data_IF_253760099321
#
_entry.id   IF_253760099321
#
_cell.length_a   1.000
_cell.length_b   1.000
_cell.length_c   1.000
_cell.angle_alpha   90.00
_cell.angle_beta   90.00
_cell.angle_gamma   90.00
#
_symmetry.space_group_name_H-M   'P 1'
#
loop_
_entity.id
_entity.type
_entity.pdbx_description
1 polymer ?
#
# COMPACT_ATOMS: atom_id res chain seq x y z
N UNK A 1 -8.56 -33.83 -11.45
CA UNK A 1 -9.21 -32.01 -11.13
C UNK A 1 -9.02 -31.59 -12.30
N UNK A 2 -10.01 -30.95 -13.43
CA UNK A 2 -9.86 -30.57 -14.54
C UNK A 2 -10.11 -29.15 -14.20
N UNK A 3 -9.24 -28.43 -13.48
CA UNK A 3 -8.78 -27.25 -13.28
C UNK A 3 -8.53 -26.46 -14.62
N UNK A 4 -9.77 -25.48 -15.06
CA UNK A 4 -9.81 -24.73 -16.48
C UNK A 4 -10.83 -24.00 -16.70
N UNK A 5 -10.37 -22.65 -16.37
CA UNK A 5 -10.38 -21.28 -16.64
C UNK A 5 -10.11 -20.06 -15.84
N UNK A 6 -8.68 -19.57 -16.56
CA UNK A 6 -8.05 -18.59 -16.25
C UNK A 6 -8.57 -17.24 -16.84
N UNK A 7 -9.74 -16.74 -16.90
CA UNK A 7 -10.21 -15.84 -16.92
C UNK A 7 -9.94 -14.15 -16.64
N UNK A 8 -8.75 -13.47 -17.58
CA UNK A 8 -8.63 -12.45 -17.61
C UNK A 8 -10.00 -11.31 -17.78
N UNK A 9 -9.55 -10.45 -16.47
CA UNK A 9 -10.24 -9.14 -16.71
C UNK A 9 -9.55 -8.48 -17.98
N UNK A 10 -10.68 -8.37 -18.86
CA UNK A 10 -10.87 -7.78 -20.25
C UNK A 10 -10.33 -5.78 -19.69
N UNK A 11 -10.51 -5.74 -18.90
CA UNK A 11 -10.32 -4.05 -18.97
C UNK A 11 -8.80 -3.66 -18.31
N UNK A 12 -8.44 -4.93 -17.49
CA UNK A 12 -7.03 -4.51 -16.75
C UNK A 12 -5.86 -5.31 -17.54
N UNK A 13 -4.31 -4.83 -17.91
CA UNK A 13 -3.32 -5.51 -18.76
C UNK A 13 -2.93 -7.00 -17.49
N UNK A 14 -3.10 -6.14 -15.97
CA UNK A 14 -2.70 -7.59 -15.29
C UNK A 14 -3.98 -8.24 -14.31
N UNK A 15 -3.58 -9.64 -14.40
CA UNK A 15 -4.63 -10.94 -13.55
C UNK A 15 -4.48 -9.98 -12.24
N UNK A 16 -5.57 -9.69 -12.09
CA UNK A 16 -6.20 -9.45 -9.94
C UNK A 16 -6.82 -10.05 -9.91
N UNK A 17 -7.64 -10.94 -10.54
CA UNK A 17 -8.51 -11.90 -10.17
C UNK A 17 -8.78 -13.20 -11.02
N UNK A 18 -9.21 -14.90 -9.94
CA UNK A 18 -9.19 -15.50 -10.83
C UNK A 18 -10.51 -16.58 -10.33
N UNK A 19 -10.99 -17.13 -11.35
CA UNK A 19 -12.25 -17.63 -11.16
C UNK A 19 -12.05 -19.27 -10.83
N UNK A 20 -12.42 -20.28 -10.21
CA UNK A 20 -12.57 -21.57 -10.16
C UNK A 20 -14.04 -22.26 -10.08
N UNK A 21 -14.33 -22.92 -11.13
CA UNK A 21 -15.64 -23.46 -10.88
C UNK A 21 -15.48 -25.25 -10.32
N UNK A 22 -16.45 -25.51 -9.52
CA UNK A 22 -16.16 -26.66 -8.63
C UNK A 22 -17.53 -27.22 -9.53
N UNK A 23 -16.92 -29.05 -9.18
CA UNK A 23 -17.77 -29.98 -9.63
C UNK A 23 -19.36 -29.73 -9.33
N UNK A 24 -19.58 -29.00 -8.69
CA UNK A 24 -20.82 -28.98 -7.83
C UNK A 24 -21.22 -27.96 -8.29
N UNK A 25 -21.04 -26.79 -9.16
CA UNK A 25 -21.76 -26.09 -9.99
C UNK A 25 -21.27 -24.67 -9.02
N UNK A 26 -20.88 -24.51 -7.77
CA UNK A 26 -20.01 -23.70 -7.73
C UNK A 26 -19.17 -23.16 -7.68
N UNK A 27 -18.63 -21.45 -7.62
CA UNK A 27 -17.98 -21.02 -8.33
C UNK A 27 -17.02 -20.03 -7.20
N UNK A 28 -15.64 -20.40 -6.95
CA UNK A 28 -14.69 -19.77 -6.22
C UNK A 28 -14.01 -18.57 -6.71
N UNK A 29 -14.28 -17.61 -6.17
CA UNK A 29 -13.33 -16.00 -6.77
C UNK A 29 -12.45 -15.92 -6.05
N UNK A 30 -10.65 -16.14 -6.03
CA UNK A 30 -9.68 -15.39 -5.72
C UNK A 30 -9.52 -13.98 -6.36
N UNK A 31 -9.07 -13.31 -5.35
CA UNK A 31 -8.56 -12.30 -6.07
C UNK A 31 -7.15 -11.73 -5.31
N UNK A 32 -6.04 -11.08 -6.09
CA UNK A 32 -4.87 -11.32 -5.86
C UNK A 32 -4.32 -10.56 -4.10
N UNK A 33 -4.77 -9.41 -4.27
CA UNK A 33 -4.92 -9.10 -2.32
C UNK A 33 -5.14 -9.93 -1.57
N UNK A 34 -6.48 -10.43 -1.89
CA UNK A 34 -7.09 -11.30 -0.81
C UNK A 34 -5.99 -12.68 -0.29
N UNK A 35 -5.59 -13.27 -1.73
CA UNK A 35 -4.83 -14.35 -1.30
C UNK A 35 -3.78 -14.04 -0.71
N UNK A 36 -2.47 -12.88 -0.73
CA UNK A 36 -1.17 -12.14 -0.49
C UNK A 36 -1.50 -12.39 1.29
N UNK A 37 -2.70 -11.97 1.41
CA UNK A 37 -2.76 -11.72 2.76
C UNK A 37 -3.90 -13.24 3.02
N UNK A 38 -3.87 -14.12 2.61
CA UNK A 38 -4.10 -15.63 3.12
C UNK A 38 -5.82 -15.30 3.60
N UNK A 39 -6.41 -14.54 3.11
CA UNK A 39 -7.84 -14.46 3.49
C UNK A 39 -8.86 -15.42 2.01
N UNK A 40 -9.74 -16.21 3.12
CA UNK A 40 -10.71 -16.77 2.17
C UNK A 40 -11.24 -16.37 0.83
N UNK A 41 -11.34 -16.82 -0.65
CA UNK A 41 -11.98 -16.64 -1.74
C UNK A 41 -13.64 -16.50 -1.67
N UNK A 42 -14.30 -15.95 -2.33
CA UNK A 42 -15.41 -15.48 -1.99
C UNK A 42 -16.22 -16.48 -2.93
N UNK A 43 -17.53 -16.89 -2.21
CA UNK A 43 -18.39 -17.84 -3.03
C UNK A 43 -19.61 -17.55 -4.05
N UNK A 44 -19.40 -17.76 -5.15
CA UNK A 44 -20.50 -17.06 -6.08
C UNK A 44 -21.61 -18.69 -5.50
N UNK A 45 -22.89 -18.20 -5.64
CA UNK A 45 -24.36 -18.99 -5.37
C UNK A 45 -24.47 -18.96 -7.37
N UNK A 46 -24.96 -20.29 -7.73
CA UNK A 46 -25.33 -20.67 -9.19
C UNK A 46 -26.38 -19.33 -9.68
N UNK A 47 -27.01 -18.97 -8.82
CA UNK A 47 -28.13 -17.45 -9.18
C UNK A 47 -27.36 -16.42 -9.45
N UNK A 48 -26.31 -16.10 -9.55
CA UNK A 48 -24.93 -15.70 -10.44
C UNK A 48 -25.93 -13.99 -10.61
N UNK A 49 -26.30 -13.50 -9.24
CA UNK A 49 -26.86 -12.36 -9.27
C UNK A 49 -26.02 -11.89 -8.11
N UNK A 50 -25.22 -12.18 -6.90
CA UNK A 50 -25.00 -11.56 -5.83
C UNK A 50 -23.55 -12.65 -5.52
N UNK A 51 -22.10 -12.12 -5.74
CA UNK A 51 -20.92 -13.17 -4.56
C UNK A 51 -21.12 -12.92 -3.27
N UNK A 52 -21.05 -13.31 -2.49
CA UNK A 52 -20.80 -13.80 -1.23
C UNK A 52 -19.84 -14.21 -0.84
N UNK A 53 -19.44 -13.72 0.43
CA UNK A 53 -18.62 -15.11 1.13
C UNK A 53 -19.31 -15.96 1.74
N UNK A 54 -18.91 -17.04 0.92
CA UNK A 54 -20.11 -18.43 1.72
C UNK A 54 -19.28 -18.77 3.01
N UNK A 55 -19.04 -18.13 3.95
CA UNK A 55 -18.34 -18.67 5.20
C UNK A 55 -19.07 -19.43 5.68
N UNK A 56 -18.52 -20.82 6.17
CA UNK A 56 -18.69 -21.70 7.32
C UNK A 56 -19.90 -21.59 8.99
N UNK A 57 -18.58 -20.02 9.31
CA UNK A 57 -18.57 -19.57 10.18
C UNK A 57 -18.79 -18.41 9.74
N UNK A 58 -20.12 -17.13 10.34
CA UNK A 58 -19.64 -15.92 9.73
C UNK A 58 -18.56 -15.35 11.01
N UNK A 59 -17.31 -15.06 10.57
CA UNK A 59 -16.64 -14.43 11.80
C UNK A 59 -17.26 -12.65 11.69
N UNK A 60 -17.76 -12.32 12.47
CA UNK A 60 -18.40 -11.18 12.61
C UNK A 60 -17.23 -9.93 12.80
N UNK A 61 -17.79 -8.89 11.62
CA UNK A 61 -17.24 -8.05 11.05
C UNK A 61 -16.62 -7.15 11.75
N UNK A 62 -17.31 -6.66 13.33
CA UNK A 62 -17.43 -6.02 14.55
C UNK A 62 -15.90 -6.59 15.31
N UNK A 63 -15.92 -7.83 15.03
CA UNK A 63 -14.53 -8.61 15.80
C UNK A 63 -13.33 -8.06 15.13
N UNK A 64 -13.61 -8.02 13.85
CA UNK A 64 -11.74 -7.88 13.27
C UNK A 64 -11.41 -6.12 13.70
N UNK A 65 -12.09 -5.28 13.76
CA UNK A 65 -11.10 -3.89 14.28
C UNK A 65 -11.43 -4.10 15.84
N UNK A 66 -11.65 -4.84 16.55
CA UNK A 66 -10.55 -5.69 17.94
C UNK A 66 -9.94 -6.29 18.02
N UNK A 67 -9.31 -6.78 16.92
CA UNK A 67 -8.42 -7.52 16.92
C UNK A 67 -7.15 -6.69 16.49
N UNK A 68 -6.10 -6.60 17.24
CA UNK A 68 -5.12 -5.94 16.87
C UNK A 68 -3.66 -7.08 16.51
N UNK A 69 -3.88 -7.80 17.38
CA UNK A 69 -2.62 -9.05 17.47
C UNK A 69 -2.85 -9.94 16.42
N UNK A 70 -1.57 -10.03 15.74
CA UNK A 70 -1.47 -11.19 14.61
C UNK A 70 -0.10 -11.31 14.53
N UNK A 71 1.38 -11.33 15.43
CA UNK A 71 2.30 -11.39 14.75
C UNK A 71 2.85 -12.45 13.99
N UNK A 72 2.23 -13.56 13.94
CA UNK A 72 2.33 -14.83 12.67
C UNK A 72 1.94 -14.04 11.16
N UNK A 73 1.43 -13.27 11.22
CA UNK A 73 1.49 -12.66 9.88
C UNK A 73 2.04 -11.60 9.52
N UNK A 74 2.70 -11.89 7.88
CA UNK A 74 3.58 -10.90 7.28
C UNK A 74 2.75 -9.52 7.36
N UNK A 75 1.88 -9.38 6.87
CA UNK A 75 0.76 -8.64 6.70
C UNK A 75 0.46 -7.32 8.15
N UNK A 76 0.41 -8.35 9.06
CA UNK A 76 0.69 -7.74 10.50
C UNK A 76 2.16 -6.55 10.71
N UNK A 77 3.40 -7.35 10.41
CA UNK A 77 4.83 -6.61 10.42
C UNK A 77 4.35 -5.49 9.21
N UNK A 78 3.80 -5.25 8.20
CA UNK A 78 4.10 -5.12 7.15
C UNK A 78 2.94 -3.14 7.72
N UNK A 79 2.09 -3.57 8.57
CA UNK A 79 0.88 -2.97 8.59
C UNK A 79 1.69 -2.28 9.97
N UNK A 80 2.77 -2.55 11.02
CA UNK A 80 2.87 -1.55 11.86
C UNK A 80 4.36 -0.89 11.90
N UNK A 81 4.99 -1.61 10.81
CA UNK A 81 6.37 -0.81 10.42
C UNK A 81 5.74 0.31 9.49
N UNK A 82 3.94 0.83 8.68
CA UNK A 82 4.05 1.71 8.05
C UNK A 82 3.63 2.28 9.15
N UNK A 83 2.79 1.55 9.98
CA UNK A 83 2.06 2.81 11.28
C UNK A 83 3.53 3.18 11.87
N UNK A 84 4.28 2.48 12.23
CA UNK A 84 5.46 3.50 13.17
C UNK A 84 5.77 4.24 12.23
N UNK A 85 6.39 4.11 11.10
CA UNK A 85 7.20 5.21 9.93
C UNK A 85 6.46 6.44 9.58
N UNK A 86 5.15 6.49 9.31
CA UNK A 86 4.11 7.57 9.21
C UNK A 86 4.53 8.36 10.44
N UNK A 87 4.23 7.99 11.53
CA UNK A 87 4.41 8.46 13.01
C UNK A 87 5.44 9.82 13.02
N UNK A 88 6.50 8.75 13.18
CA UNK A 88 8.05 9.77 12.52
C UNK A 88 7.80 10.85 11.65
N UNK A 89 7.44 10.19 10.18
CA UNK A 89 7.39 11.67 9.29
C UNK A 89 6.15 12.95 9.70
N UNK A 90 5.01 12.39 10.30
CA UNK A 90 3.84 12.94 11.18
C UNK A 90 4.51 14.09 12.11
N UNK A 91 5.11 13.37 13.35
CA UNK A 91 6.13 14.16 14.02
C UNK A 91 6.75 15.48 13.55
N UNK A 92 7.82 14.58 12.43
CA UNK A 92 8.65 15.45 11.87
C UNK A 92 8.10 16.57 10.86
N UNK A 93 6.73 16.83 10.11
CA UNK A 93 6.31 17.30 9.65
C UNK A 93 5.53 18.69 10.65
N UNK A 94 4.77 17.79 11.52
CA UNK A 94 4.57 18.50 12.77
C UNK A 94 5.10 19.41 13.59
N UNK A 95 6.61 18.96 14.12
CA UNK A 95 7.77 19.68 14.43
C UNK A 95 8.27 20.70 13.61
N UNK A 96 8.38 20.15 12.54
CA UNK A 96 8.55 21.58 11.62
C UNK A 96 8.02 22.72 11.59
N UNK A 97 6.50 22.65 11.57
CA UNK A 97 6.09 24.02 11.32
C UNK A 97 5.15 24.58 12.48
N UNK A 98 5.38 23.67 13.80
CA UNK A 98 4.66 24.05 14.36
C UNK A 98 5.54 23.78 15.84
N UNK A 99 7.02 24.02 15.63
CA UNK A 99 7.81 24.09 17.28
C UNK A 99 7.73 24.70 18.15
N UNK A 100 7.13 25.94 18.39
CA UNK A 100 6.39 26.68 19.79
C UNK A 100 5.84 25.55 20.07
N UNK A 101 5.01 24.94 19.56
CA UNK A 101 4.17 24.16 20.93
C UNK A 101 4.86 22.48 21.23
N UNK A 102 6.36 22.36 20.75
CA UNK A 102 7.18 21.65 21.14
C UNK A 102 7.92 22.24 22.54
N UNK A 103 8.66 21.14 23.53
CA UNK A 103 9.95 21.38 23.90
C UNK A 103 10.87 21.89 23.11
N UNK A 104 11.75 23.00 23.63
CA UNK A 104 12.73 23.27 22.34
C UNK A 104 13.72 22.17 21.77
N UNK A 105 13.94 21.43 22.90
CA UNK A 105 15.17 20.37 22.26
C UNK A 105 14.71 19.56 21.29
N UNK A 106 13.34 19.20 21.64
CA UNK A 106 12.64 18.02 20.51
C UNK A 106 11.72 18.87 18.90
N UNK A 107 11.97 19.77 18.36
CA UNK A 107 11.70 20.59 17.88
C UNK A 107 13.36 21.19 16.83
N UNK A 108 13.96 20.86 17.25
CA UNK A 108 15.71 21.16 16.63
C UNK A 108 15.67 20.53 15.80
N UNK A 109 16.57 21.35 14.40
CA UNK A 109 16.38 21.19 13.21
C UNK A 109 17.40 19.31 12.77
N UNK A 110 18.23 19.15 14.15
CA UNK A 110 18.86 17.64 13.93
C UNK A 110 17.85 16.51 14.07
N UNK A 111 17.46 16.59 15.46
CA UNK A 111 16.26 15.81 16.05
C UNK A 111 15.12 15.47 14.98
N UNK A 112 14.65 16.48 13.97
CA UNK A 112 13.63 16.62 13.47
C UNK A 112 14.04 15.56 12.13
N UNK A 113 15.21 15.71 11.73
CA UNK A 113 16.01 14.81 11.05
C UNK A 113 16.32 13.70 10.99
N UNK A 114 16.63 13.06 12.80
CA UNK A 114 17.22 12.04 12.85
C UNK A 114 15.23 11.37 13.14
N UNK A 115 14.25 12.01 13.05
CA UNK A 115 13.22 11.17 13.31
C UNK A 115 12.47 10.99 11.81
N UNK A 116 12.53 11.94 11.06
CA UNK A 116 12.53 11.65 9.41
C UNK A 116 13.43 10.58 9.10
N UNK A 117 14.81 10.05 9.25
CA UNK A 117 15.32 8.96 8.48
C UNK A 117 15.34 7.79 9.62
N UNK A 118 14.74 7.65 10.68
CA UNK A 118 14.47 6.89 10.93
C UNK A 118 13.02 6.05 10.72
N UNK A 119 11.97 7.23 10.43
CA UNK A 119 10.94 6.56 9.63
C UNK A 119 11.15 6.45 8.57
N UNK A 120 11.86 6.78 7.32
CA UNK A 120 12.40 6.14 6.15
C UNK A 120 12.37 4.41 6.33
N UNK A 121 13.20 4.01 7.52
CA UNK A 121 14.10 2.72 7.41
C UNK A 121 12.64 1.91 8.12
N UNK A 122 11.81 2.30 8.42
CA UNK A 122 10.41 1.68 9.34
C UNK A 122 9.40 1.61 7.51
N UNK A 123 9.56 2.75 7.12
CA UNK A 123 9.17 2.37 5.47
C UNK A 123 9.47 1.46 4.34
N UNK A 124 10.91 1.69 4.68
CA UNK A 124 11.79 0.99 3.62
C UNK A 124 11.46 -0.87 3.89
N UNK A 125 11.69 -0.83 5.13
CA UNK A 125 11.77 -2.40 5.70
C UNK A 125 10.33 -3.02 5.47
N UNK A 126 8.95 -1.96 5.86
CA UNK A 126 7.40 -2.20 5.34
C UNK A 126 7.42 -2.54 3.94
N UNK A 127 8.16 -2.04 3.01
CA UNK A 127 7.92 -1.91 1.71
C UNK A 127 8.82 -3.48 0.89
N UNK A 128 10.07 -3.76 1.93
CA UNK A 128 10.28 -4.74 1.55
C UNK A 128 9.64 -6.03 1.60
N UNK A 129 9.12 -5.92 2.64
CA UNK A 129 8.48 -7.31 3.05
C UNK A 129 6.82 -7.35 2.60
N UNK A 130 6.80 -6.07 2.07
CA UNK A 130 5.38 -5.96 1.35
C UNK A 130 5.76 -6.54 -0.37
N UNK A 131 7.14 -6.58 -0.65
CA UNK A 131 7.79 -6.85 -2.07
C UNK A 131 7.63 -8.48 -1.96
N UNK A 132 7.72 -8.74 -1.02
CA UNK A 132 8.46 -10.05 0.15
C UNK A 132 6.56 -10.83 0.05
N UNK A 133 5.82 -10.45 0.86
CA UNK A 133 4.67 -11.04 0.43
C UNK A 133 3.66 -10.80 -1.01
N UNK A 134 4.33 -10.05 -2.00
CA UNK A 134 3.80 -9.95 -3.24
C UNK A 134 4.42 -10.74 -3.69
N UNK A 135 5.82 -11.59 -3.81
CA UNK A 135 6.26 -13.01 -4.31
C UNK A 135 5.80 -13.99 -4.04
N UNK A 136 5.46 -14.05 -2.65
CA UNK A 136 4.41 -15.21 -2.23
C UNK A 136 3.29 -15.84 -2.00
N UNK A 137 2.36 -14.53 -2.33
CA UNK A 137 1.08 -14.58 -2.38
C UNK A 137 0.60 -14.29 -3.72
N UNK A 138 0.76 -14.87 -4.97
CA UNK A 138 0.85 -14.90 -6.35
C UNK A 138 -0.52 -15.57 -6.48
N UNK A 139 -1.88 -14.99 -7.50
CA UNK A 139 -2.78 -15.95 -7.54
C UNK A 139 -2.62 -16.71 -8.89
N UNK A 140 -1.64 -16.20 -9.49
CA UNK A 140 -1.04 -16.97 -11.41
C UNK A 140 -0.54 -18.13 -10.33
N UNK A 141 -0.13 -18.69 -9.62
CA UNK A 141 0.64 -19.80 -9.09
C UNK A 141 -0.39 -20.87 -8.85
N UNK A 142 -1.86 -20.01 -8.31
CA UNK A 142 -2.94 -21.13 -7.96
C UNK A 142 -3.25 -22.11 -8.78
N UNK A 143 -2.92 -23.63 -7.89
CA UNK A 143 -2.97 -24.83 -9.29
C UNK A 143 -2.07 -25.06 -9.96
N UNK A 144 -0.44 -24.47 -9.80
CA UNK A 144 0.63 -25.13 -10.43
C UNK A 144 1.75 -25.99 -9.65
N UNK A 145 0.64 -26.73 -8.53
CA UNK A 145 1.23 -27.95 -7.71
C UNK A 145 0.55 -28.88 -6.99
N UNK A 146 0.95 -29.95 -6.84
CA UNK A 146 0.41 -30.94 -6.06
C UNK A 146 -0.29 -30.78 -4.94
N UNK A 147 -1.92 -30.98 -4.89
CA UNK A 147 -2.77 -30.37 -4.07
C UNK A 147 -2.09 -30.81 -2.46
N UNK A 148 -2.76 -29.68 -1.42
CA UNK A 148 -2.10 -29.97 -0.16
C UNK A 148 -1.00 -29.37 0.23
N UNK A 149 -0.15 -29.27 -0.88
CA UNK A 149 1.38 -28.77 -0.18
C UNK A 149 1.64 -27.31 -0.50
N UNK A 150 2.20 -26.67 1.37
CA UNK A 150 2.47 -25.28 1.60
C UNK A 150 3.70 -24.86 0.56
N UNK A 151 3.36 -24.02 0.03
CA UNK A 151 4.41 -23.67 -1.34
C UNK A 151 5.50 -23.72 -0.78
N UNK A 152 6.74 -23.52 -0.88
CA UNK A 152 8.48 -23.23 -0.90
C UNK A 152 8.32 -21.83 -0.78
N UNK A 153 9.30 -20.78 0.49
CA UNK A 153 9.16 -19.78 0.26
C UNK A 153 10.01 -19.28 -0.59
N UNK A 154 9.73 -17.78 -1.27
CA UNK A 154 10.83 -17.27 -2.47
C UNK A 154 11.25 -16.32 -1.73
N UNK A 155 12.39 -16.01 -1.72
CA UNK A 155 13.25 -14.63 -1.85
C UNK A 155 13.10 -13.74 -2.71
N UNK A 156 12.91 -14.17 -3.55
CA UNK A 156 13.49 -13.50 -5.58
C UNK A 156 11.96 -13.98 -6.47
N UNK A 157 11.67 -13.47 -7.17
CA UNK A 157 10.60 -13.77 -8.20
C UNK A 157 10.67 -12.69 -9.38
N UNK A 158 10.07 -12.78 -10.43
CA UNK A 158 9.81 -12.04 -11.41
C UNK A 158 8.55 -11.97 -11.73
N UNK A 159 7.41 -11.06 -11.35
CA UNK A 159 6.02 -11.35 -11.39
C UNK A 159 5.49 -9.84 -12.04
N UNK A 160 5.88 -9.39 -13.23
CA UNK A 160 5.43 -8.43 -14.37
C UNK A 160 4.02 -8.36 -14.50
N UNK A 161 3.42 -9.31 -14.53
CA UNK A 161 1.91 -9.50 -14.68
C UNK A 161 1.07 -9.44 -13.94
N UNK A 162 1.52 -9.11 -12.92
CA UNK A 162 0.83 -8.36 -11.38
C UNK A 162 1.02 -7.14 -10.65
N UNK A 163 -0.23 -6.74 -11.16
CA UNK A 163 -0.04 -5.23 -10.57
C UNK A 163 0.19 -4.90 -8.87
N UNK A 164 -0.15 -6.14 -8.05
CA UNK A 164 0.22 -5.76 -6.75
C UNK A 164 1.76 -6.15 -6.28
N UNK A 165 2.77 -6.82 -7.38
CA UNK A 165 4.30 -6.93 -7.08
C UNK A 165 4.62 -5.68 -8.27
N UNK A 166 3.61 -5.53 -9.16
CA UNK A 166 4.81 -4.12 -9.56
C UNK A 166 4.63 -3.09 -8.62
N UNK A 167 3.46 -2.51 -8.17
CA UNK A 167 3.08 -1.97 -6.96
C UNK A 167 4.08 -1.79 -6.36
N UNK A 168 4.34 -2.93 -5.10
CA UNK A 168 4.83 -3.16 -3.91
C UNK A 168 6.74 -3.27 -4.34
N UNK A 169 7.31 -3.47 -5.90
CA UNK A 169 8.41 -3.02 -6.15
C UNK A 169 9.10 -1.59 -6.50
N UNK A 170 7.87 -0.77 -7.30
CA UNK A 170 8.08 0.33 -7.30
C UNK A 170 8.16 1.74 -6.07
N UNK A 171 7.28 0.95 -5.37
CA UNK A 171 7.38 1.12 -3.64
C UNK A 171 8.59 1.28 -3.06
N UNK A 172 9.30 0.05 -3.06
CA UNK A 172 10.30 -0.66 -2.31
C UNK A 172 11.22 0.55 -3.14
N UNK A 173 11.23 0.60 -4.30
CA UNK A 173 12.65 1.73 -5.14
C UNK A 173 12.21 2.83 -4.52
N UNK A 174 11.17 3.47 -4.26
CA UNK A 174 10.76 5.21 -3.73
C UNK A 174 10.98 4.94 -2.15
N UNK A 175 10.88 4.06 -1.81
CA UNK A 175 11.30 3.84 0.07
C UNK A 175 12.52 3.92 -0.14
N UNK A 176 13.31 3.09 -0.88
CA UNK A 176 15.35 3.80 -0.93
C UNK A 176 15.52 4.74 -1.39
N UNK A 177 14.93 5.59 -2.07
CA UNK A 177 15.30 6.70 -2.70
C UNK A 177 14.96 8.14 -1.05
N UNK A 178 13.94 7.52 -0.98
CA UNK A 178 13.69 8.58 -0.02
C UNK A 178 14.44 8.21 1.42
N UNK A 179 15.41 7.17 1.66
CA UNK A 179 16.11 6.96 2.65
C UNK A 179 17.51 7.50 2.39
N UNK A 180 18.01 7.62 1.05
CA UNK A 180 18.74 8.44 0.78
C UNK A 180 18.25 9.93 1.01
N UNK A 181 17.41 10.64 0.52
CA UNK A 181 16.88 12.05 0.82
C UNK A 181 17.32 12.33 2.36
N UNK A 182 16.25 11.64 2.80
CA UNK A 182 16.62 11.97 4.66
C UNK A 182 17.69 11.11 4.84
N UNK A 183 18.40 10.81 4.51
CA UNK A 183 20.02 10.26 5.69
C UNK A 183 20.44 11.46 5.04
N UNK A 184 21.26 11.87 3.75
CA UNK A 184 21.54 12.99 3.44
C UNK A 184 21.55 14.45 3.60
N UNK A 185 20.07 14.56 4.20
CA UNK A 185 19.35 15.96 5.16
C UNK A 185 20.12 15.83 6.13
N UNK A 186 20.98 14.79 7.05
CA UNK A 186 21.54 15.24 8.03
C UNK A 186 22.80 15.46 8.05
N UNK A 187 23.66 15.44 7.01
CA UNK A 187 24.76 15.89 6.16
C UNK A 187 24.96 17.46 6.40
N UNK A 188 26.24 18.09 7.19
CA UNK A 188 25.95 19.71 7.37
C UNK A 188 26.70 20.36 6.19
N UNK A 189 26.27 21.53 6.22
CA UNK A 189 27.53 22.31 5.25
C UNK A 189 27.19 21.90 3.59
N UNK A 190 25.86 21.41 3.03
CA UNK A 190 25.60 21.12 1.90
C UNK A 190 25.37 22.41 0.98
N UNK A 191 26.23 22.63 -0.06
CA UNK A 191 25.53 23.66 -0.57
C UNK A 191 24.41 23.49 -1.66
N UNK A 192 23.21 24.66 -2.17
CA UNK A 192 22.37 24.87 -2.70
C UNK A 192 21.70 23.61 -3.95
N UNK A 193 23.08 23.34 -5.05
CA UNK A 193 23.27 22.50 -5.47
C UNK A 193 23.09 21.12 -5.18
N UNK A 194 24.05 21.10 -3.73
CA UNK A 194 23.96 19.48 -3.42
C UNK A 194 22.92 19.36 -2.91
N UNK A 195 21.95 20.40 -2.14
CA UNK A 195 20.72 19.35 -1.59
C UNK A 195 19.56 19.17 -2.19
N UNK A 196 19.85 20.12 -3.71
CA UNK A 196 18.53 20.00 -4.62
C UNK A 196 19.36 18.57 -5.48
N UNK A 197 20.52 18.03 -5.87
CA UNK A 197 20.96 16.63 -6.32
C UNK A 197 20.63 15.31 -5.28
N UNK A 198 21.03 15.97 -3.89
CA UNK A 198 21.07 14.61 -2.92
C UNK A 198 19.80 14.41 -1.93
N UNK A 199 19.24 15.65 -1.66
CA UNK A 199 17.78 15.21 -0.64
C UNK A 199 16.77 15.56 -2.06
N UNK A 200 16.50 16.59 -2.51
CA UNK A 200 15.28 17.16 -3.26
C UNK A 200 14.59 16.57 -4.33
N UNK A 201 15.99 15.68 -5.30
CA UNK A 201 15.85 14.86 -6.39
C UNK A 201 15.32 13.76 -6.12
N UNK A 202 15.98 13.14 -5.14
CA UNK A 202 15.62 11.78 -4.87
C UNK A 202 14.08 11.78 -3.99
N UNK A 203 14.19 13.20 -3.25
CA UNK A 203 12.33 13.27 -2.74
C UNK A 203 11.49 13.29 -4.01
N UNK A 204 12.19 14.03 -5.01
CA UNK A 204 10.90 13.77 -6.17
C UNK A 204 10.23 12.57 -6.64
N UNK A 205 11.94 11.91 -6.86
CA UNK A 205 11.46 10.65 -7.72
C UNK A 205 10.68 10.20 -6.85
N UNK A 206 11.38 9.61 -5.49
CA UNK A 206 10.66 8.53 -4.82
C UNK A 206 9.32 9.54 -4.76
N UNK A 207 8.65 10.18 -4.56
CA UNK A 207 6.90 10.78 -4.69
C UNK A 207 6.53 10.32 -5.46
N UNK A 208 7.06 10.54 -6.94
CA UNK A 208 6.28 9.66 -8.37
C UNK A 208 6.47 8.33 -8.08
N UNK A 209 7.83 7.58 -7.84
CA UNK A 209 7.54 6.41 -7.25
C UNK A 209 6.16 5.80 -6.33
N UNK A 210 5.71 6.60 -5.38
CA UNK A 210 4.22 6.67 -4.39
C UNK A 210 3.29 6.59 -5.06
N UNK A 211 3.31 7.45 -6.12
CA UNK A 211 1.73 7.74 -6.40
C UNK A 211 1.89 6.74 -7.59
N UNK A 212 3.05 6.15 -8.53
CA UNK A 212 2.59 5.13 -9.63
C UNK A 212 2.27 4.01 -8.81
N UNK A 213 2.94 3.82 -7.65
CA UNK A 213 3.19 2.50 -6.64
C UNK A 213 1.21 2.47 -6.35
N UNK A 214 0.72 3.48 -5.98
CA UNK A 214 -0.87 3.55 -5.74
C UNK A 214 -1.63 3.47 -6.38
N UNK A 215 -1.32 4.12 -7.71
CA UNK A 215 -2.55 3.98 -8.86
C UNK A 215 -2.51 2.79 -9.20
N UNK A 216 -1.25 1.49 -9.21
CA UNK A 216 -0.97 0.47 -9.91
C UNK A 216 -2.19 -0.82 -8.14
N UNK A 217 -1.63 0.13 -7.47
CA UNK A 217 -2.81 -0.74 -6.02
C UNK A 217 -4.11 -0.66 -6.22
N UNK A 218 -4.78 0.51 -6.92
CA UNK A 218 -5.95 0.91 -7.20
C UNK A 218 -6.81 0.37 -8.60
N UNK A 219 -5.72 -0.16 -9.51
CA UNK A 219 -5.80 -0.80 -10.25
C UNK A 219 -6.12 -2.34 -10.62
N UNK A 220 -5.65 -2.38 -9.23
CA UNK A 220 -5.10 -4.27 -8.44
C UNK A 220 -6.81 -4.46 -7.82
N UNK A 221 -6.89 -3.63 -6.75
CA UNK A 221 -8.31 -3.58 -6.22
C UNK A 221 -9.48 -3.18 -7.03
N UNK A 222 -9.30 -2.49 -8.41
CA UNK A 222 -10.70 -2.15 -9.29
C UNK A 222 -10.78 -3.15 -10.17
N UNK A 223 -9.84 -4.24 -10.48
CA UNK A 223 -9.99 -5.35 -11.38
C UNK A 223 -9.90 -4.44 -12.90
N UNK A 224 -9.55 -3.28 -13.02
CA UNK A 224 -9.52 -2.15 -13.83
C UNK A 224 -8.90 -0.34 -13.90
N UNK A 225 -9.46 0.06 -14.35
CA UNK A 225 -8.57 1.66 -14.36
C UNK A 225 -9.36 2.22 -13.12
N UNK A 226 -10.33 2.06 -12.59
CA UNK A 226 -10.78 2.36 -11.30
C UNK A 226 -12.58 1.90 -10.71
N UNK A 227 -12.49 2.07 -9.58
CA UNK A 227 -13.88 1.30 -8.84
C UNK A 227 -14.25 2.39 -7.76
N UNK A 228 -15.74 2.40 -7.40
CA UNK A 228 -16.20 2.90 -6.26
C UNK A 228 -16.71 2.07 -4.99
N UNK A 229 -15.79 1.80 -4.38
CA UNK A 229 -16.01 0.33 -3.20
C UNK A 229 -16.04 0.83 -2.47
N UNK A 230 -16.65 1.85 -1.42
CA UNK A 230 -16.71 2.27 0.05
C UNK A 230 -17.33 1.40 0.96
N UNK A 231 -17.86 0.58 0.83
CA UNK A 231 -17.84 -0.32 1.56
C UNK A 231 -16.73 -1.40 1.71
N UNK A 232 -15.88 -1.96 1.11
CA UNK A 232 -14.76 -2.27 1.27
C UNK A 232 -13.36 -1.71 1.95
N UNK A 233 -12.76 -2.46 2.76
CA UNK A 233 -11.47 -1.47 3.89
C UNK A 233 -10.77 -1.20 2.94
N UNK A 234 -10.40 -2.12 2.34
CA UNK A 234 -9.00 -2.54 0.94
C UNK A 234 -9.35 -1.38 0.54
N UNK A 235 -10.22 -0.93 -0.39
CA UNK A 235 -10.63 -0.06 -0.83
C UNK A 235 -10.27 1.82 0.04
N UNK A 236 -10.69 1.40 0.97
CA UNK A 236 -10.02 2.94 1.81
C UNK A 236 -8.89 3.36 2.09
N UNK A 237 -8.22 2.00 2.53
CA UNK A 237 -6.70 1.47 2.48
C UNK A 237 -5.59 2.22 1.11
N UNK A 238 -6.52 1.87 0.30
CA UNK A 238 -5.77 2.16 -0.99
C UNK A 238 -6.53 3.80 -1.86
N UNK A 239 -7.23 4.21 -1.33
CA UNK A 239 -7.74 5.43 -1.55
C UNK A 239 -6.87 6.57 -0.33
N UNK A 240 -6.88 6.16 0.68
CA UNK A 240 -6.29 7.41 1.43
C UNK A 240 -4.52 7.24 0.79
N UNK A 241 -3.67 5.85 0.86
CA UNK A 241 -2.62 5.69 0.51
C UNK A 241 -2.29 7.16 -0.72
N UNK A 242 -3.55 6.86 -1.57
CA UNK A 242 -3.10 7.33 -3.16
C UNK A 242 -3.10 9.20 -2.50
N UNK A 243 -3.73 9.68 -1.74
CA UNK A 243 -4.14 11.14 -0.94
C UNK A 243 -3.09 11.06 -0.64
N UNK A 244 -2.29 10.50 0.31
CA UNK A 244 -1.17 10.72 0.90
C UNK A 244 0.33 10.84 -0.36
N UNK A 245 0.34 9.54 -1.47
CA UNK A 245 1.18 10.22 -2.06
C UNK A 245 1.38 11.01 -3.03
N UNK A 246 -0.04 11.66 -3.12
CA UNK A 246 -0.44 13.17 -3.85
C UNK A 246 0.43 14.25 -2.93
N UNK A 247 -0.39 14.24 -1.44
CA UNK A 247 0.33 15.27 -0.42
C UNK A 247 1.97 14.79 -0.37
N UNK A 248 2.69 13.99 -0.69
CA UNK A 248 4.24 14.12 -0.77
C UNK A 248 4.45 14.43 -1.68
N UNK A 249 4.13 14.62 -3.00
CA UNK A 249 4.51 14.50 -4.16
C UNK A 249 4.41 16.35 -4.00
N UNK A 250 3.36 16.75 -3.35
CA UNK A 250 3.04 18.01 -3.63
C UNK A 250 4.11 19.04 -2.27
N UNK A 251 4.17 17.88 -1.81
CA UNK A 251 5.70 18.87 -0.53
C UNK A 251 6.84 18.84 -1.08
N UNK A 252 7.29 17.46 -1.96
CA UNK A 252 8.57 17.60 -3.10
C UNK A 252 8.40 18.71 -3.76
N UNK A 253 7.52 19.18 -4.53
CA UNK A 253 7.15 20.26 -5.40
C UNK A 253 7.98 21.76 -4.72
N UNK A 254 7.15 21.56 -3.53
CA UNK A 254 7.47 22.81 -2.52
C UNK A 254 9.09 23.11 -2.59
N UNK A 255 9.45 21.81 -2.35
CA UNK A 255 11.04 21.98 -1.48
C UNK A 255 11.43 21.40 -2.77
N UNK A 256 11.57 21.53 -4.17
CA UNK A 256 12.52 21.59 -4.97
C UNK A 256 12.27 22.76 -6.10
N UNK A 257 11.12 23.31 -5.68
CA UNK A 257 11.29 24.19 -7.30
C UNK A 257 11.92 26.25 -7.00
N UNK A 258 11.60 26.38 -6.06
CA UNK A 258 12.08 27.69 -5.56
C UNK A 258 13.53 27.93 -5.43
N UNK A 259 14.41 28.30 -6.80
CA UNK A 259 15.78 28.48 -6.03
C UNK A 259 16.05 29.03 -5.52
N UNK A 260 16.86 29.64 -4.54
CA UNK A 260 17.68 31.32 -3.97
C UNK A 260 17.59 32.11 -4.75
N UNK A 261 17.07 33.35 -4.40
CA UNK A 261 16.56 34.58 -3.32
C UNK A 261 15.15 33.57 -3.32
N UNK A 262 14.30 32.89 -4.05
CA UNK A 262 12.71 33.38 -4.10
C UNK A 262 12.38 31.85 -3.13
N UNK A 263 13.50 31.27 -2.12
CA UNK A 263 12.88 30.71 -1.51
C UNK A 263 11.96 31.70 0.04
N UNK A 264 10.85 31.20 0.10
CA UNK A 264 10.05 32.19 1.41
C UNK A 264 10.01 31.21 2.58
N UNK A 265 9.44 31.67 3.29
CA UNK A 265 9.15 30.79 4.69
C UNK A 265 8.07 29.99 4.33
N UNK A 266 6.70 30.54 3.70
CA UNK A 266 5.72 29.86 2.83
C UNK A 266 6.09 28.77 2.50
N UNK A 267 6.93 28.24 1.34
CA UNK A 267 7.45 27.73 0.69
C UNK A 267 7.63 26.28 1.55
N UNK A 268 8.44 26.54 2.51
CA UNK A 268 9.69 25.93 3.37
C UNK A 268 8.01 25.21 4.69
N UNK A 269 7.17 25.71 4.82
CA UNK A 269 5.86 25.62 5.77
C UNK A 269 4.90 24.52 5.01
N UNK A 270 4.39 24.75 3.76
CA UNK A 270 3.96 23.97 3.17
C UNK A 270 4.68 22.73 2.57
N UNK A 271 5.58 22.63 2.54
CA UNK A 271 6.24 21.56 1.92
C UNK A 271 6.51 20.52 3.15
N UNK A 272 6.53 21.34 4.34
CA UNK A 272 6.57 20.79 5.76
C UNK A 272 5.00 20.22 5.94
N UNK A 273 4.07 21.14 5.80
CA UNK A 273 2.88 21.21 6.39
C UNK A 273 1.44 20.16 5.29
N UNK A 274 2.57 19.72 3.98
CA UNK A 274 2.15 18.49 2.76
C UNK A 274 2.64 17.25 3.31
N UNK A 275 3.80 17.00 3.84
CA UNK A 275 5.13 15.88 4.29
C UNK A 275 3.75 15.42 5.80
N UNK A 276 2.83 16.65 6.64
CA UNK A 276 2.55 16.58 7.49
C UNK A 276 0.77 15.33 7.73
N UNK A 277 0.66 16.07 6.62
CA UNK A 277 -0.36 15.59 5.82
C UNK A 277 -0.53 14.70 5.06
N UNK A 278 0.60 14.16 4.50
CA UNK A 278 0.71 13.05 3.39
C UNK A 278 1.12 11.72 4.69
N UNK A 279 1.85 12.21 5.78
CA UNK A 279 2.05 10.95 7.05
C UNK A 279 0.90 10.46 7.50
N UNK A 280 0.00 11.57 7.83
CA UNK A 280 -1.42 10.84 8.23
C UNK A 280 -1.97 10.30 7.66
N UNK A 281 -1.95 10.84 6.53
CA UNK A 281 -3.07 9.94 5.49
C UNK A 281 -2.09 8.58 5.50
N UNK A 282 -0.96 8.23 5.33
CA UNK A 282 -0.19 7.43 5.35
C UNK A 282 -0.17 5.92 6.64
N UNK A 283 -0.74 6.84 7.87
CA UNK A 283 -0.93 6.23 9.16
C UNK A 283 -2.36 5.92 9.39
N UNK A 284 -3.24 6.35 8.78
CA UNK A 284 -4.41 6.06 8.55
C UNK A 284 -4.98 5.00 7.93
N UNK A 285 -3.90 4.91 6.57
CA UNK A 285 -4.33 3.33 5.80
C UNK A 285 -3.64 2.51 6.19
N UNK A 286 -2.18 2.40 6.97
CA UNK A 286 -1.50 1.68 7.81
C UNK A 286 -2.11 1.15 8.92
N UNK A 287 -3.05 1.93 9.57
CA UNK A 287 -4.13 1.15 10.49
C UNK A 287 -4.89 0.32 10.35
N UNK A 288 -5.95 0.84 9.14
CA UNK A 288 -6.44 -0.19 8.08
C UNK A 288 -6.12 -1.29 7.52
N UNK A 289 -4.96 -1.18 7.54
CA UNK A 289 -4.22 -2.46 7.05
C UNK A 289 -4.77 -4.21 8.29
N UNK A 290 -5.11 -3.48 9.13
CA UNK A 290 -5.13 -4.38 10.53
C UNK A 290 -6.21 -4.98 10.63
N UNK A 291 -7.54 -4.10 10.43
CA UNK A 291 -8.62 -4.79 10.47
C UNK A 291 -8.84 -5.23 8.70
N UNK A 292 -8.19 -5.45 7.89
CA UNK A 292 -8.33 -6.00 6.84
C UNK A 292 -7.75 -6.99 7.08
N UNK A 293 -6.60 -7.33 7.94
CA UNK A 293 -5.94 -8.75 8.15
C UNK A 293 -7.22 -9.22 8.45
N UNK A 294 -8.08 -9.03 9.23
CA UNK A 294 -8.96 -10.52 10.12
C UNK A 294 -10.38 -9.94 9.06
N UNK A 295 -10.13 -9.62 7.73
CA UNK A 295 -11.36 -10.41 6.82
C UNK A 295 -12.55 -8.94 7.48
N UNK A 296 -12.39 -7.62 7.55
CA UNK A 296 -13.21 -7.04 7.64
C UNK A 296 -14.32 -7.24 6.53
N UNK A 297 -14.28 -7.68 5.50
CA UNK A 297 -14.63 -7.30 4.19
C UNK A 297 -15.77 -8.49 4.02
N UNK A 298 -15.52 -9.51 5.19
CA UNK A 298 -16.20 -10.96 4.70
C UNK A 298 -17.43 -11.15 4.58
N UNK A 299 -18.32 -9.51 5.39
CA UNK A 299 -20.02 -9.59 4.70
C UNK A 299 -20.50 -8.88 3.90
N UNK A 300 -19.25 -8.33 3.33
CA UNK A 300 -19.84 -7.65 1.87
C UNK A 300 -20.05 -8.10 0.53
N UNK A 301 -20.85 -7.81 -0.38
CA UNK A 301 -21.35 -8.51 -1.46
C UNK A 301 -20.02 -7.57 -2.43
N UNK A 302 -19.65 -8.51 -3.48
CA UNK A 302 -18.98 -8.16 -4.47
C UNK A 302 -20.03 -8.14 -5.54
N UNK A 303 -20.06 -7.20 -6.29
CA UNK A 303 -20.82 -6.94 -7.16
C UNK A 303 -19.90 -7.15 -8.69
N UNK A 304 -20.23 -8.33 -10.03
CA UNK A 304 -19.99 -8.39 -10.62
C UNK A 304 -20.57 -7.89 -11.74
N UNK A 305 -19.77 -7.22 -12.69
CA UNK A 305 -20.33 -6.00 -14.21
C UNK A 305 -21.26 -6.81 -15.13
N UNK A 306 -22.29 -6.42 -15.44
CA UNK A 306 -22.56 -7.34 -16.83
C UNK A 306 -21.86 -7.82 -17.73
N UNK A 307 -21.25 -7.09 -18.32
CA UNK A 307 -19.84 -7.78 -19.17
C UNK A 307 -19.42 -8.98 -18.59
N UNK A 308 -18.85 -8.70 -17.70
CA UNK A 308 -18.57 -10.40 -16.69
C UNK A 308 -19.66 -11.63 -16.64
N UNK A 309 -20.67 -11.22 -16.85
CA UNK A 309 -21.97 -12.22 -16.87
C UNK A 309 -21.75 -13.11 -18.55
N UNK A 310 -21.60 -11.82 -19.63
CA UNK A 310 -21.37 -12.94 -20.88
C UNK A 310 -20.76 -13.64 -21.23
N UNK A 311 -19.66 -13.82 -20.36
CA UNK A 311 -18.07 -14.44 -20.65
C UNK A 311 -18.43 -16.03 -19.56
N UNK A 312 -19.19 -16.14 -19.34
CA UNK A 312 -19.85 -16.80 -17.98
C UNK A 312 -20.10 -18.30 -18.51
#
# INVERSE_FOLDING_TARGET
>A
MKTTANRRSLRNPFISRVVQTLDDGHQLVFLSRRQRKRLRPFHLTPNHLNAHVITPRPQQPHTAWLRLWAPQSLAWWIALLFLIGSACFAYGGFAANWPELLKPDMATTPVIGVVFFVGSLFFTSAAGLQLLEAINGDIADLGTGPSGQRRAWHWWAWKPHNAGYLSSLIQFAGTLLFNFNTGDALLAGLGWVEKDVLIWTPDMIGSLCFLAASYLALMEISHGWWSFEPRQVAWWVVMINLAGSIAFQVSAFYAFFPPPPDVSWSWIWDANLWTFIGALCFFVASYLMIPELFDADSGKTVVLSPHERLSA
#
